data_IF_418390205227
#
_entry.id   IF_418390205227
#
_cell.length_a   1.000
_cell.length_b   1.000
_cell.length_c   1.000
_cell.angle_alpha   90.00
_cell.angle_beta   90.00
_cell.angle_gamma   90.00
#
_symmetry.space_group_name_H-M   'P 1'
#
loop_
_entity.id
_entity.type
_entity.pdbx_description
1 polymer ?
#
# COMPACT_ATOMS: atom_id res chain seq x y z
N UNK A 1 27.17 23.76 -58.09
CA UNK A 1 26.82 23.83 -56.78
C UNK A 1 26.51 22.27 -56.67
N UNK A 2 27.48 21.10 -55.97
CA UNK A 2 27.64 20.09 -55.70
C UNK A 2 26.96 19.86 -54.74
N UNK A 3 25.56 19.10 -54.62
CA UNK A 3 25.14 18.48 -53.49
C UNK A 3 25.66 17.39 -52.76
N UNK A 4 26.35 17.87 -51.93
CA UNK A 4 27.33 16.62 -50.89
C UNK A 4 25.98 16.22 -50.10
N UNK A 5 25.24 14.92 -50.71
CA UNK A 5 24.70 14.03 -50.35
C UNK A 5 25.30 13.50 -48.99
N UNK A 6 25.25 13.78 -47.52
CA UNK A 6 25.76 13.07 -46.36
C UNK A 6 25.25 12.18 -46.23
N UNK A 7 25.54 11.12 -47.06
CA UNK A 7 25.23 9.67 -47.29
C UNK A 7 26.14 9.05 -46.01
N UNK A 8 25.73 9.69 -44.03
CA UNK A 8 26.12 8.79 -43.72
C UNK A 8 24.77 8.02 -42.64
N UNK A 9 24.19 7.23 -42.69
CA UNK A 9 23.54 6.17 -41.78
C UNK A 9 24.24 6.42 -40.40
N UNK A 10 23.75 7.09 -39.28
CA UNK A 10 24.52 7.00 -38.32
C UNK A 10 24.40 5.62 -37.57
N UNK A 11 25.37 4.89 -37.39
CA UNK A 11 25.27 3.26 -37.16
C UNK A 11 23.89 2.87 -36.06
N UNK A 12 23.25 2.24 -36.04
CA UNK A 12 22.70 2.25 -34.92
C UNK A 12 23.07 2.14 -33.52
N UNK A 13 22.68 2.81 -32.65
CA UNK A 13 23.24 2.76 -31.43
C UNK A 13 23.34 1.33 -31.02
N UNK A 14 24.59 0.66 -30.42
CA UNK A 14 24.17 -0.60 -29.69
C UNK A 14 23.26 -0.73 -29.07
N UNK A 15 22.35 -1.15 -28.76
CA UNK A 15 21.37 -1.21 -27.48
C UNK A 15 21.85 -1.90 -26.39
N UNK A 16 22.19 -1.64 -24.94
CA UNK A 16 22.39 -2.58 -23.99
C UNK A 16 21.19 -3.62 -23.99
N UNK A 17 21.78 -5.15 -24.08
CA UNK A 17 21.34 -6.60 -23.74
C UNK A 17 21.11 -6.32 -22.41
N UNK A 18 19.81 -6.22 -22.06
CA UNK A 18 19.70 -5.77 -20.69
C UNK A 18 18.55 -7.13 -20.15
N UNK A 19 18.33 -8.09 -21.05
CA UNK A 19 18.15 -9.44 -20.52
C UNK A 19 18.69 -10.63 -20.40
N UNK A 20 19.20 -10.12 -19.28
CA UNK A 20 19.93 -11.20 -18.39
C UNK A 20 19.19 -11.59 -17.41
N UNK A 21 19.44 -12.81 -17.01
CA UNK A 21 18.31 -13.68 -15.77
C UNK A 21 19.20 -12.84 -14.82
N UNK A 22 18.04 -12.81 -13.53
CA UNK A 22 17.99 -12.22 -12.72
C UNK A 22 19.15 -13.49 -11.82
N UNK A 23 20.72 -12.36 -11.24
CA UNK A 23 21.89 -13.30 -10.60
C UNK A 23 21.37 -13.79 -9.40
N UNK A 24 22.16 -15.03 -8.86
CA UNK A 24 21.52 -15.86 -7.42
C UNK A 24 22.40 -14.57 -6.44
N UNK A 25 23.01 -13.45 -6.33
CA UNK A 25 23.30 -12.91 -5.56
C UNK A 25 22.35 -11.95 -5.12
N UNK A 26 21.22 -11.71 -6.65
CA UNK A 26 20.90 -10.55 -6.14
C UNK A 26 19.25 -10.93 -5.65
N UNK A 27 18.99 -12.45 -6.47
CA UNK A 27 17.86 -13.09 -5.29
C UNK A 27 17.92 -13.20 -3.65
N UNK A 28 19.19 -13.73 -3.61
CA UNK A 28 19.74 -13.65 -2.08
C UNK A 28 19.90 -12.87 -1.22
N UNK A 29 20.18 -11.23 -1.84
CA UNK A 29 20.16 -10.03 -1.38
C UNK A 29 18.50 -9.41 -1.29
N UNK A 30 17.74 -10.09 -1.87
CA UNK A 30 16.37 -9.66 -1.38
C UNK A 30 15.97 -10.36 -0.49
N UNK A 31 16.00 -11.64 -0.70
CA UNK A 31 15.59 -12.68 0.32
C UNK A 31 16.30 -12.35 1.80
N UNK A 32 17.28 -12.30 1.82
CA UNK A 32 17.69 -11.58 3.05
C UNK A 32 17.06 -10.16 3.37
N UNK A 33 16.89 -9.25 2.64
CA UNK A 33 16.33 -7.80 3.10
C UNK A 33 14.99 -8.14 3.71
N UNK A 34 14.07 -9.48 2.81
CA UNK A 34 12.88 -9.85 3.19
C UNK A 34 12.43 -10.21 4.91
N UNK A 35 13.98 -11.14 4.87
CA UNK A 35 13.98 -11.78 6.58
C UNK A 35 14.30 -10.62 7.43
N UNK A 36 15.17 -10.24 6.97
CA UNK A 36 15.55 -9.00 7.99
C UNK A 36 14.00 -8.05 8.29
N UNK A 37 13.68 -7.89 7.04
CA UNK A 37 12.12 -6.95 7.68
C UNK A 37 11.36 -7.85 8.49
N UNK A 38 11.09 -9.24 8.14
CA UNK A 38 10.35 -10.12 8.71
C UNK A 38 11.03 -10.02 10.58
N UNK A 39 11.96 -10.27 10.70
CA UNK A 39 12.95 -10.25 12.03
C UNK A 39 12.29 -8.95 12.52
N UNK A 40 12.82 -7.83 12.05
CA UNK A 40 12.18 -6.50 12.87
C UNK A 40 10.98 -6.22 13.17
N UNK A 41 9.98 -6.72 12.42
CA UNK A 41 8.26 -6.96 12.80
C UNK A 41 8.42 -7.54 14.13
N UNK A 42 8.97 -9.09 14.14
CA UNK A 42 8.82 -9.81 14.80
C UNK A 42 9.33 -9.35 16.37
N UNK A 43 10.50 -8.68 16.18
CA UNK A 43 11.44 -7.82 17.40
C UNK A 43 10.27 -6.95 17.54
N UNK A 44 9.92 -6.26 16.59
CA UNK A 44 9.11 -4.73 16.97
C UNK A 44 7.97 -5.24 18.16
N UNK A 45 7.29 -6.28 17.90
CA UNK A 45 5.58 -7.09 18.27
C UNK A 45 6.06 -7.35 19.54
N UNK A 46 7.17 -7.95 19.49
CA UNK A 46 7.66 -8.51 21.15
C UNK A 46 8.02 -7.60 21.82
N UNK A 47 8.20 -6.29 21.88
CA UNK A 47 8.35 -5.18 22.66
C UNK A 47 7.49 -4.69 22.82
N UNK A 48 6.40 -4.11 22.00
CA UNK A 48 5.46 -4.03 22.32
C UNK A 48 4.51 -4.50 23.08
N UNK A 49 4.10 -6.30 23.05
CA UNK A 49 3.40 -6.79 23.56
C UNK A 49 4.14 -6.81 24.74
N UNK A 50 5.68 -7.02 25.28
CA UNK A 50 5.78 -7.17 26.81
C UNK A 50 5.62 -5.24 27.39
N UNK A 51 5.78 -4.53 26.54
CA UNK A 51 5.65 -3.06 27.12
C UNK A 51 4.10 -2.99 27.58
N UNK A 52 3.26 -3.72 26.91
CA UNK A 52 1.97 -3.58 27.52
C UNK A 52 1.67 -4.48 29.14
N UNK A 53 2.64 -5.30 29.20
CA UNK A 53 2.04 -6.12 30.77
C UNK A 53 1.08 -6.77 31.06
N UNK A 54 0.74 -7.23 29.35
CA UNK A 54 -0.53 -7.88 29.40
C UNK A 54 -0.55 -9.25 29.89
N UNK A 55 -1.17 -9.88 30.78
CA UNK A 55 -1.13 -11.46 30.60
C UNK A 55 -1.60 -12.12 29.78
N UNK A 56 -1.62 -12.01 29.06
CA UNK A 56 -1.87 -13.01 27.70
C UNK A 56 -1.74 -14.37 27.90
N UNK A 57 -2.69 -15.01 28.54
CA UNK A 57 -2.97 -16.44 29.05
C UNK A 57 -2.91 -17.11 27.92
N UNK A 58 -3.66 -16.88 26.80
CA UNK A 58 -4.50 -17.59 25.42
C UNK A 58 -3.62 -17.56 24.45
N UNK A 59 -3.29 -18.36 23.43
CA UNK A 59 -2.88 -18.35 22.33
C UNK A 59 -3.97 -17.47 21.10
N UNK A 60 -4.98 -17.58 21.62
CA UNK A 60 -5.78 -17.20 20.22
C UNK A 60 -5.23 -15.31 19.52
N UNK A 61 -5.28 -14.41 20.93
CA UNK A 61 -4.77 -12.73 20.03
C UNK A 61 -3.70 -13.11 19.33
N UNK A 62 -2.57 -13.83 19.61
CA UNK A 62 -1.30 -14.08 18.42
C UNK A 62 -1.75 -15.00 17.30
N UNK A 63 -2.40 -16.23 17.34
CA UNK A 63 -3.28 -16.65 16.48
C UNK A 63 -3.84 -15.10 15.23
N UNK A 64 -4.76 -14.35 15.96
CA UNK A 64 -5.71 -13.57 15.36
C UNK A 64 -4.68 -12.16 14.81
N UNK A 65 -3.72 -12.09 15.50
CA UNK A 65 -2.99 -11.03 15.22
C UNK A 65 -1.81 -11.64 13.70
N UNK A 66 -1.71 -12.64 13.90
CA UNK A 66 -0.68 -13.18 12.93
C UNK A 66 -1.63 -13.86 11.24
N UNK A 67 -2.91 -13.74 11.83
CA UNK A 67 -4.02 -13.26 10.63
C UNK A 67 -3.95 -12.57 10.56
N UNK A 68 -4.38 -11.22 10.49
CA UNK A 68 -4.92 -10.03 10.66
C UNK A 68 -2.89 -9.24 9.90
N UNK A 69 -1.94 -9.81 10.66
CA UNK A 69 -0.89 -9.37 9.68
C UNK A 69 -0.33 -9.59 7.93
N UNK A 70 -0.55 -11.00 7.93
CA UNK A 70 -0.78 -11.54 6.29
C UNK A 70 -2.00 -10.98 5.57
N UNK A 71 -3.12 -10.87 6.45
CA UNK A 71 -4.22 -10.20 5.55
C UNK A 71 -3.78 -8.28 5.03
N UNK A 72 -3.09 -7.86 6.14
CA UNK A 72 -2.84 -6.47 6.30
C UNK A 72 -1.37 -6.55 4.60
N UNK A 73 -0.18 -7.63 4.78
CA UNK A 73 0.85 -7.84 3.82
C UNK A 73 0.08 -8.01 2.14
N UNK A 74 -0.97 -8.77 2.27
CA UNK A 74 -1.75 -9.24 1.34
C UNK A 74 -2.41 -7.83 0.84
N UNK A 75 -2.73 -6.97 1.50
CA UNK A 75 -3.10 -5.50 1.19
C UNK A 75 -2.16 -4.36 0.70
N UNK A 76 -1.31 -4.80 1.24
CA UNK A 76 -0.28 -4.23 0.61
C UNK A 76 0.62 -4.56 -0.43
N UNK A 77 0.81 -6.15 -0.60
CA UNK A 77 1.10 -6.14 -1.63
C UNK A 77 0.44 -6.20 -3.22
N UNK A 78 -0.93 -5.85 -2.81
CA UNK A 78 -2.14 -5.62 -4.00
C UNK A 78 -1.84 -4.29 -4.01
N UNK A 79 -1.66 -3.59 -3.11
CA UNK A 79 -1.07 -1.93 -3.43
C UNK A 79 -0.24 -1.62 -4.28
N UNK A 80 0.74 -2.69 -4.04
CA UNK A 80 2.02 -2.29 -4.75
C UNK A 80 2.13 -2.54 -6.32
N UNK A 81 1.29 -3.35 -7.02
CA UNK A 81 1.17 -3.55 -8.36
C UNK A 81 0.35 -2.42 -8.87
N UNK A 82 -0.75 -1.91 -8.28
CA UNK A 82 -1.21 -0.46 -8.64
C UNK A 82 -0.53 0.65 -8.77
N UNK A 83 0.43 0.94 -7.50
CA UNK A 83 1.14 2.05 -7.80
C UNK A 83 2.65 1.89 -8.94
N UNK A 84 2.70 0.35 -8.88
CA UNK A 84 4.04 0.18 -9.58
C UNK A 84 3.45 0.37 -11.08
N UNK A 85 2.58 0.08 -11.56
CA UNK A 85 1.71 0.48 -13.08
C UNK A 85 1.66 2.00 -13.22
N UNK A 86 1.38 2.75 -12.21
CA UNK A 86 1.04 3.99 -12.34
C UNK A 86 2.59 4.52 -12.34
N UNK A 87 3.72 4.06 -11.94
CA UNK A 87 4.96 4.63 -12.06
C UNK A 87 5.72 4.30 -13.09
N UNK A 88 5.48 3.25 -13.78
CA UNK A 88 6.77 2.73 -14.66
C UNK A 88 5.45 2.82 -15.71
N UNK A 89 4.53 2.87 -16.54
CA UNK A 89 3.60 2.88 -17.50
C UNK A 89 4.64 3.77 -18.48
N UNK A 90 4.92 4.97 -18.18
CA UNK A 90 5.50 5.55 -19.00
C UNK A 90 6.63 5.70 -19.80
N UNK A 91 7.80 4.77 -18.83
CA UNK A 91 9.19 4.49 -19.05
C UNK A 91 9.01 3.96 -19.91
N UNK A 92 8.31 2.27 -19.71
CA UNK A 92 8.26 1.07 -20.65
C UNK A 92 7.31 1.41 -21.68
N UNK A 93 5.86 2.50 -21.55
CA UNK A 93 5.77 3.06 -23.20
C UNK A 93 6.79 3.68 -23.81
N UNK A 94 7.50 4.50 -23.56
CA UNK A 94 8.53 5.45 -24.60
C UNK A 94 9.64 4.60 -24.66
N UNK A 95 9.97 3.20 -24.10
CA UNK A 95 10.79 2.55 -24.15
C UNK A 95 12.63 3.11 -23.36
N UNK A 96 12.00 3.55 -22.78
CA UNK A 96 13.55 4.26 -21.73
C UNK A 96 13.72 3.90 -21.16
N UNK A 97 13.33 2.80 -20.58
CA UNK A 97 13.77 1.24 -19.65
C UNK A 97 13.00 0.32 -19.71
N UNK A 98 13.73 -0.66 -19.85
CA UNK A 98 13.47 -2.30 -19.42
C UNK A 98 12.14 -2.40 -18.65
N UNK A 99 10.84 -3.33 -18.55
CA UNK A 99 10.17 -3.53 -18.00
C UNK A 99 10.67 -4.26 -16.49
N UNK A 100 11.47 -5.01 -16.26
CA UNK A 100 12.44 -5.44 -15.16
C UNK A 100 12.82 -4.66 -14.68
N UNK A 101 14.12 -3.71 -15.24
CA UNK A 101 14.84 -2.51 -14.10
C UNK A 101 13.35 -1.59 -13.60
N UNK A 102 12.59 -1.43 -14.73
CA UNK A 102 11.54 -0.17 -14.37
C UNK A 102 10.60 -0.54 -13.02
N UNK A 103 10.30 -2.09 -12.90
CA UNK A 103 9.65 -2.75 -11.82
C UNK A 103 10.33 -2.40 -10.30
N UNK A 104 11.52 -2.86 -10.98
CA UNK A 104 12.58 -2.88 -9.27
C UNK A 104 12.79 -1.62 -9.17
N UNK A 105 13.13 -0.64 -9.74
CA UNK A 105 12.85 0.95 -9.53
C UNK A 105 12.03 1.53 -8.74
N UNK A 106 10.68 1.23 -9.62
CA UNK A 106 9.35 1.31 -8.79
C UNK A 106 9.17 1.06 -7.21
N UNK A 107 9.67 -0.41 -6.81
CA UNK A 107 9.34 -0.71 -5.76
C UNK A 107 10.48 -0.21 -4.76
N UNK A 108 12.00 0.24 -5.22
CA UNK A 108 12.90 0.72 -4.44
C UNK A 108 12.24 2.15 -4.01
N UNK A 109 12.00 2.67 -4.95
CA UNK A 109 11.44 3.94 -4.71
C UNK A 109 10.24 4.23 -4.17
N UNK A 110 9.39 3.71 -3.83
CA UNK A 110 8.11 3.04 -2.95
C UNK A 110 8.55 3.05 -1.50
N UNK A 111 9.75 2.45 -1.24
CA UNK A 111 10.09 1.70 0.09
C UNK A 111 10.95 3.16 0.48
N UNK A 112 11.56 3.61 0.03
CA UNK A 112 12.32 5.02 0.16
C UNK A 112 11.26 5.97 0.69
N UNK A 113 10.41 6.13 -0.08
CA UNK A 113 8.86 6.86 0.01
C UNK A 113 8.67 6.82 1.36
N UNK A 114 8.20 5.46 2.15
CA UNK A 114 8.09 4.77 3.44
C UNK A 114 8.75 5.32 4.16
N UNK A 115 10.37 5.10 3.91
CA UNK A 115 11.62 5.09 4.83
C UNK A 115 11.82 6.24 4.95
N UNK A 116 11.74 7.09 4.33
CA UNK A 116 11.92 9.07 4.27
C UNK A 116 10.32 9.50 4.96
N UNK A 117 9.40 8.90 4.64
CA UNK A 117 8.01 9.48 5.13
C UNK A 117 8.23 9.86 6.78
N UNK A 118 7.73 10.74 7.31
CA UNK A 118 7.66 11.10 8.78
C UNK A 118 6.60 10.22 9.60
N UNK A 119 6.03 9.25 8.78
CA UNK A 119 4.26 8.57 8.82
C UNK A 119 3.74 9.33 9.09
N UNK A 120 3.51 10.75 8.45
CA UNK A 120 2.58 11.25 8.71
C UNK A 120 0.96 10.25 7.72
N UNK A 121 1.56 9.60 6.41
CA UNK A 121 0.37 9.09 6.18
C UNK A 121 -0.13 7.80 6.78
N UNK A 122 0.74 6.59 7.55
CA UNK A 122 0.37 6.11 8.35
C UNK A 122 -0.58 7.04 9.84
N UNK A 123 -0.37 7.94 10.49
CA UNK A 123 -1.06 8.38 11.29
C UNK A 123 -1.74 8.95 10.67
N UNK A 124 -2.21 9.39 9.53
CA UNK A 124 -3.50 9.90 8.85
C UNK A 124 -4.67 8.83 8.21
N UNK A 125 -4.20 7.75 8.12
CA UNK A 125 -5.01 6.57 8.32
C UNK A 125 -5.75 5.81 9.70
N UNK A 126 -4.39 6.16 10.15
CA UNK A 126 -4.60 5.60 11.92
C UNK A 126 -5.95 6.31 12.50
N UNK A 127 -5.77 7.63 12.32
CA UNK A 127 -7.14 8.77 12.34
C UNK A 127 -8.06 8.30 12.26
N UNK A 128 -8.30 7.98 11.17
CA UNK A 128 -9.38 7.46 10.37
C UNK A 128 -10.18 6.40 11.21
N UNK A 129 -9.66 5.09 11.30
CA UNK A 129 -9.59 4.32 12.16
C UNK A 129 -10.40 4.19 13.64
N UNK A 130 -11.99 3.65 13.30
CA UNK A 130 -12.64 4.06 14.71
C UNK A 130 -11.90 3.37 15.74
N UNK A 131 -11.00 3.21 16.36
CA UNK A 131 -10.15 2.95 17.10
C UNK A 131 -10.78 2.52 18.44
N UNK A 132 -11.62 3.93 18.99
CA UNK A 132 -12.56 4.28 19.83
C UNK A 132 -13.86 2.80 19.96
N UNK A 133 -14.48 2.79 18.69
CA UNK A 133 -15.10 1.90 18.81
C UNK A 133 -14.59 0.48 18.88
N UNK A 134 -12.88 0.19 17.78
CA UNK A 134 -12.81 -1.36 18.40
C UNK A 134 -12.39 -1.56 19.27
N UNK A 135 -11.76 -0.83 19.92
CA UNK A 135 -11.59 -1.10 21.73
C UNK A 135 -12.93 -1.08 22.46
N UNK A 136 -13.81 -0.22 22.30
CA UNK A 136 -15.23 -0.02 22.91
C UNK A 136 -16.50 -1.63 22.45
N UNK A 137 -16.38 -2.06 21.41
CA UNK A 137 -17.46 -3.28 20.99
C UNK A 137 -16.58 -4.23 21.65
N UNK A 138 -15.59 -5.28 22.52
CA UNK A 138 -15.30 -5.86 22.70
C UNK A 138 -14.43 -6.95 21.69
N UNK A 139 -13.37 -7.85 22.46
CA UNK A 139 -12.22 -8.30 21.54
C UNK A 139 -12.84 -8.78 20.01
N UNK A 140 -14.16 -9.61 20.13
CA UNK A 140 -14.23 -10.65 19.16
C UNK A 140 -14.94 -9.61 18.23
N UNK A 141 -15.32 -8.08 18.38
CA UNK A 141 -15.99 -7.68 17.62
C UNK A 141 -15.49 -6.69 16.89
N UNK A 142 -14.21 -6.37 17.82
CA UNK A 142 -13.07 -5.55 17.49
C UNK A 142 -12.28 -6.63 16.23
N UNK A 143 -12.02 -7.22 16.37
CA UNK A 143 -11.18 -8.44 15.62
C UNK A 143 -12.45 -8.81 14.23
N UNK A 144 -13.58 -8.44 13.94
CA UNK A 144 -14.65 -8.74 13.11
C UNK A 144 -14.39 -7.33 12.20
N UNK A 145 -14.32 -6.39 12.86
CA UNK A 145 -14.45 -4.83 12.30
C UNK A 145 -12.75 -4.82 11.74
N UNK A 146 -12.18 -5.14 11.91
CA UNK A 146 -10.34 -5.37 11.23
C UNK A 146 -10.46 -6.16 10.15
N UNK A 147 -10.98 -7.20 10.12
CA UNK A 147 -10.92 -8.64 8.72
C UNK A 147 -11.90 -7.84 7.72
N UNK A 148 -13.23 -7.22 8.52
CA UNK A 148 -14.19 -6.70 7.25
C UNK A 148 -13.42 -5.70 6.67
N UNK A 149 -13.53 -4.51 7.49
CA UNK A 149 -12.50 -3.70 6.30
C UNK A 149 -11.36 -3.93 5.51
N UNK A 150 -10.23 -4.53 5.85
CA UNK A 150 -9.23 -5.40 4.56
C UNK A 150 -9.73 -5.91 3.82
N UNK A 151 -10.67 -6.94 4.34
CA UNK A 151 -11.01 -8.15 3.17
C UNK A 151 -12.09 -6.92 2.37
N UNK A 152 -12.62 -6.40 2.67
CA UNK A 152 -13.29 -5.55 1.45
C UNK A 152 -12.69 -4.72 0.62
N UNK A 153 -11.45 -4.16 1.38
CA UNK A 153 -10.09 -3.56 0.57
C UNK A 153 -9.66 -4.33 -0.64
N UNK A 154 -9.27 -5.47 -0.06
CA UNK A 154 -8.49 -6.44 -0.62
C UNK A 154 -9.32 -6.66 -2.00
N UNK A 155 -10.57 -7.24 -1.93
CA UNK A 155 -11.34 -7.77 -2.89
C UNK A 155 -11.78 -6.46 -3.75
N UNK A 156 -11.63 -5.55 -3.41
CA UNK A 156 -12.27 -4.56 -4.45
C UNK A 156 -11.14 -4.22 -5.10
N UNK A 157 -9.57 -3.79 -4.40
CA UNK A 157 -8.45 -3.52 -5.01
C UNK A 157 -8.29 -5.19 -6.41
N UNK A 158 -7.53 -5.73 -5.93
CA UNK A 158 -7.75 -6.96 -6.77
C UNK A 158 -9.02 -7.01 -7.52
N UNK A 159 -10.52 -6.70 -7.16
CA UNK A 159 -11.18 -6.70 -8.31
C UNK A 159 -11.31 -5.46 -9.36
N UNK A 160 -11.00 -4.68 -9.23
CA UNK A 160 -10.40 -3.51 -10.29
C UNK A 160 -9.15 -3.75 -11.14
N UNK A 161 -8.32 -4.41 -10.22
CA UNK A 161 -6.79 -4.95 -11.25
C UNK A 161 -7.69 -5.82 -12.34
N UNK A 162 -8.53 -6.63 -11.74
CA UNK A 162 -8.66 -7.65 -12.44
C UNK A 162 -9.82 -7.24 -13.65
N UNK A 163 -10.37 -6.46 -13.71
CA UNK A 163 -10.85 -5.04 -14.75
C UNK A 163 -10.25 -4.55 -15.53
N UNK A 164 -9.04 -4.35 -14.97
CA UNK A 164 -8.23 -3.36 -15.64
C UNK A 164 -8.35 -2.04 -15.64
N UNK A 165 -9.25 -1.80 -14.11
CA UNK A 165 -9.75 -0.59 -14.16
C UNK A 165 -8.74 0.35 -13.40
N UNK A 166 -8.16 1.72 -13.56
CA UNK A 166 -7.60 2.21 -12.72
C UNK A 166 -8.13 3.12 -11.18
N UNK A 167 -7.84 2.18 -9.73
CA UNK A 167 -8.38 2.49 -8.55
C UNK A 167 -7.31 3.13 -8.16
N UNK A 168 -7.71 3.75 -6.93
CA UNK A 168 -6.91 4.39 -5.59
C UNK A 168 -7.25 3.69 -4.89
N UNK A 169 -6.37 2.58 -4.27
CA UNK A 169 -6.20 1.92 -2.99
C UNK A 169 -6.23 2.62 -1.48
N UNK A 170 -5.96 4.26 -1.15
CA UNK A 170 -6.17 4.67 -0.25
C UNK A 170 -7.84 5.61 -0.06
N UNK A 171 -8.57 5.43 -1.51
CA UNK A 171 -10.21 5.77 -1.45
C UNK A 171 -10.74 4.39 -0.93
N UNK A 172 -10.15 3.27 -1.73
CA UNK A 172 -10.56 2.16 -1.78
C UNK A 172 -10.51 1.22 0.32
N UNK A 173 -9.15 1.90 0.67
CA UNK A 173 -9.20 1.53 2.51
C UNK A 173 -9.98 2.51 3.37
N UNK A 174 -10.17 3.89 2.43
CA UNK A 174 -11.07 4.90 3.60
C UNK A 174 -12.32 4.39 3.60
N UNK A 175 -12.89 4.07 2.36
CA UNK A 175 -14.38 3.18 1.79
C UNK A 175 -14.60 2.62 3.25
N UNK A 176 -13.87 1.45 2.84
CA UNK A 176 -13.84 -0.03 3.43
C UNK A 176 -13.63 0.46 5.60
N UNK A 177 -12.84 1.42 5.90
CA UNK A 177 -13.16 2.20 7.19
C UNK A 177 -14.32 2.88 7.34
N UNK A 178 -14.94 3.80 6.57
CA UNK A 178 -16.13 4.30 6.77
C UNK A 178 -17.82 3.67 6.84
N UNK A 179 -17.11 2.09 5.69
CA UNK A 179 -18.30 1.19 5.67
C UNK A 179 -18.30 0.67 6.91
N UNK A 180 -17.46 -0.03 7.68
CA UNK A 180 -17.39 -0.47 9.01
C UNK A 180 -17.63 0.21 9.76
N UNK A 181 -17.56 1.59 10.24
CA UNK A 181 -18.11 2.37 10.97
C UNK A 181 -19.51 2.67 11.08
N UNK A 182 -19.72 3.03 9.26
CA UNK A 182 -21.73 2.72 9.97
C UNK A 182 -22.20 1.70 10.02
N UNK A 183 -21.97 0.47 9.75
CA UNK A 183 -22.33 -0.98 9.86
C UNK A 183 -22.35 -0.71 11.67
N UNK A 184 -21.21 -0.77 12.34
CA UNK A 184 -21.05 -0.70 13.56
C UNK A 184 -22.16 0.44 14.31
N UNK A 185 -22.22 1.53 13.94
CA UNK A 185 -22.81 2.57 14.71
C UNK A 185 -24.42 1.81 14.52
N UNK A 186 -25.02 1.43 13.23
CA UNK A 186 -26.17 0.52 12.85
C UNK A 186 -26.78 -0.24 13.71
N UNK A 187 -25.95 -1.26 14.08
CA UNK A 187 -26.34 -2.23 15.19
C UNK A 187 -26.13 -2.61 15.89
N UNK A 188 -26.05 -1.72 16.00
CA UNK A 188 -25.51 -0.87 17.80
C UNK A 188 -27.09 0.08 18.18
N UNK A 189 -28.01 0.68 17.08
CA UNK A 189 -29.09 1.08 17.41
C UNK A 189 -28.21 2.33 17.66
N UNK A 190 -27.28 3.26 17.40
CA UNK A 190 -27.26 4.73 17.05
C UNK A 190 -27.36 5.17 15.89
N UNK A 191 -27.28 6.72 15.57
CA UNK A 191 -27.50 6.83 14.31
C UNK A 191 -26.40 6.65 13.92
N UNK A 192 -26.52 6.63 12.04
CA UNK A 192 -25.86 5.62 11.34
C UNK A 192 -24.52 6.38 10.73
N UNK A 193 -24.23 7.59 11.65
CA UNK A 193 -23.39 8.48 10.95
C UNK A 193 -22.00 8.98 12.92
N UNK A 194 -22.74 7.91 14.09
CA UNK A 194 -21.69 8.20 14.82
C UNK A 194 -20.83 7.20 15.49
N UNK A 195 -20.38 6.75 14.27
CA UNK A 195 -19.85 5.44 14.49
C UNK A 195 -18.72 6.23 13.46
N UNK A 196 -18.43 7.24 12.78
CA UNK A 196 -17.26 7.86 12.09
C UNK A 196 -16.92 9.23 11.94
N UNK A 197 -15.64 9.22 12.03
CA UNK A 197 -14.67 10.55 12.52
C UNK A 197 -15.27 11.60 11.14
N UNK A 198 -16.21 12.02 11.06
CA UNK A 198 -16.53 12.94 9.77
C UNK A 198 -15.51 13.93 9.58
N UNK A 199 -15.03 14.40 10.76
CA UNK A 199 -14.24 15.87 10.26
C UNK A 199 -12.82 15.47 9.55
N UNK A 200 -12.07 14.27 10.43
CA UNK A 200 -10.98 13.30 9.83
C UNK A 200 -11.18 12.61 8.77
N UNK A 201 -12.66 12.35 8.26
CA UNK A 201 -12.91 11.73 7.08
C UNK A 201 -12.82 13.00 6.04
N UNK A 202 -13.73 13.97 6.05
CA UNK A 202 -13.66 15.30 5.36
C UNK A 202 -12.15 15.97 5.23
N UNK A 203 -11.28 15.97 6.48
CA UNK A 203 -9.99 16.12 6.06
C UNK A 203 -8.84 15.33 5.13
N UNK A 204 -9.01 13.78 5.11
CA UNK A 204 -8.48 13.46 4.06
C UNK A 204 -9.15 13.65 2.54
N UNK A 205 -10.66 13.40 2.67
CA UNK A 205 -11.36 13.43 1.51
C UNK A 205 -10.66 15.27 0.77
N UNK A 206 -10.85 16.21 1.57
CA UNK A 206 -9.65 17.29 0.68
C UNK A 206 -8.68 17.02 0.50
N UNK A 207 -7.59 16.66 1.33
CA UNK A 207 -6.81 15.80 0.80
C UNK A 207 -6.32 15.28 -0.68
N UNK A 208 -7.19 14.30 -0.65
CA UNK A 208 -7.18 13.52 -1.78
C UNK A 208 -7.83 14.06 -3.19
N UNK A 209 -8.60 15.58 -2.74
CA UNK A 209 -9.40 15.77 -3.93
C UNK A 209 -8.44 16.83 -4.16
N UNK A 210 -7.66 17.52 -3.78
CA UNK A 210 -7.07 18.70 -3.66
C UNK A 210 -5.13 18.08 -4.54
N UNK A 211 -4.97 17.01 -4.30
CA UNK A 211 -3.64 16.18 -4.69
C UNK A 211 -3.33 16.54 -6.14
N UNK A 212 -4.32 16.01 -6.99
CA UNK A 212 -4.46 15.94 -8.11
C UNK A 212 -4.46 17.18 -8.86
N UNK A 213 -5.10 18.61 -8.54
CA UNK A 213 -5.10 19.82 -8.67
C UNK A 213 -3.34 19.98 -8.75
N UNK A 214 -3.10 19.98 -7.28
CA UNK A 214 -1.42 20.32 -7.00
C UNK A 214 -0.37 20.04 -8.44
N UNK A 215 -0.52 18.42 -8.48
CA UNK A 215 -0.08 17.58 -9.17
C UNK A 215 -0.38 17.91 -10.75
N UNK A 216 -0.93 18.47 -11.16
CA UNK A 216 -0.73 18.67 -12.28
C UNK A 216 -0.73 20.54 -12.34
N UNK A 217 -0.62 20.77 -11.62
CA UNK A 217 -0.21 22.33 -11.66
C UNK A 217 1.62 22.16 -11.64
N UNK A 218 1.99 21.44 -10.85
CA UNK A 218 3.21 21.06 -10.65
C UNK A 218 3.85 19.96 -11.59
N UNK A 219 3.16 19.36 -12.93
CA UNK A 219 3.95 18.60 -13.86
C UNK A 219 4.24 19.24 -15.28
#
# INVERSE_FOLDING_TARGET
>A
MSDVTLSGTLPAADRPQLDHPVTPLAIFGFLAVVAAGLLFVAYSIYVDVDATQARITSLVPYFLLAVALIIALGFEFVNGFHDTANAVATVIYTHSLPANFAVIWSGFFNFLGVLFSTGAVAFGILSLLPVELILQVGSNAGFAMVFALLIAAILWNVGTWSLGLPASSSHTLIGSIIGVGITNALLRGRDGTSGVDWDQALSVGKSLLLSPIVGFVCA
#
